data_IF_156336522219
#
_entry.id   IF_156336522219
#
_cell.length_a   1.000
_cell.length_b   1.000
_cell.length_c   1.000
_cell.angle_alpha   90.00
_cell.angle_beta   90.00
_cell.angle_gamma   90.00
#
_symmetry.space_group_name_H-M   'P 1'
#
loop_
_entity.id
_entity.type
_entity.pdbx_description
1 polymer ?
#
# COMPACT_ATOMS: atom_id res chain seq x y z
N UNK A 1 4.61 -16.53 -9.10
CA UNK A 1 5.25 -16.21 -7.95
C UNK A 1 5.28 -14.43 -8.20
N UNK A 2 5.63 -13.72 -9.52
CA UNK A 2 5.16 -12.56 -9.50
C UNK A 2 4.25 -11.54 -9.10
N UNK A 3 3.09 -12.57 -9.27
CA UNK A 3 1.78 -11.59 -9.18
C UNK A 3 1.66 -11.71 -7.40
N UNK A 4 1.52 -13.00 -6.45
CA UNK A 4 1.84 -12.83 -5.77
C UNK A 4 2.91 -11.80 -4.59
N UNK A 5 3.71 -11.19 -5.75
CA UNK A 5 4.26 -10.10 -4.48
C UNK A 5 3.66 -8.96 -4.92
N UNK A 6 2.83 -8.88 -6.15
CA UNK A 6 1.88 -7.56 -6.65
C UNK A 6 0.54 -7.43 -5.60
N UNK A 7 -0.10 -8.73 -5.54
CA UNK A 7 -0.92 -8.65 -4.52
C UNK A 7 -0.40 -8.44 -2.82
N UNK A 8 0.51 -8.66 -2.37
CA UNK A 8 1.30 -8.43 -1.24
C UNK A 8 1.05 -6.98 -1.46
N UNK A 9 2.03 -6.62 -1.47
CA UNK A 9 2.22 -4.79 -2.37
C UNK A 9 0.79 -4.16 -1.89
N UNK A 10 0.07 -4.36 -2.85
CA UNK A 10 -0.96 -3.55 -3.14
C UNK A 10 -2.11 -3.97 -1.86
N UNK A 11 -1.86 -5.01 -1.26
CA UNK A 11 -2.94 -5.23 0.02
C UNK A 11 -2.25 -4.27 1.34
N UNK A 12 -0.75 -4.53 1.24
CA UNK A 12 -0.17 -3.75 2.00
C UNK A 12 -0.03 -2.19 2.21
N UNK A 13 -0.08 -1.95 1.19
CA UNK A 13 0.33 -0.53 0.87
C UNK A 13 -1.13 0.09 0.91
N UNK A 14 -2.16 -0.47 0.82
CA UNK A 14 -3.71 0.09 1.11
C UNK A 14 -4.04 -0.22 2.48
N UNK A 15 -4.01 -1.00 2.92
CA UNK A 15 -4.17 -1.18 4.41
C UNK A 15 -2.87 -0.17 5.25
N UNK A 16 -2.22 -0.23 5.35
CA UNK A 16 -0.89 0.22 6.26
C UNK A 16 -1.14 1.62 5.99
N UNK A 17 -1.62 2.26 4.91
CA UNK A 17 -1.58 4.33 4.60
C UNK A 17 -3.04 4.41 4.77
N UNK A 18 -4.24 3.64 5.17
CA UNK A 18 -5.04 3.66 5.53
C UNK A 18 -5.24 3.75 7.11
N UNK A 19 -4.67 2.45 7.85
CA UNK A 19 -4.58 2.59 8.89
C UNK A 19 -3.68 3.63 9.50
N UNK A 20 -2.56 3.83 8.73
CA UNK A 20 -1.35 5.67 9.44
C UNK A 20 -2.46 6.25 9.74
N UNK A 21 -3.20 6.85 8.87
CA UNK A 21 -4.05 8.36 9.52
C UNK A 21 -4.89 8.25 9.93
N UNK A 22 -5.68 6.64 9.57
CA UNK A 22 -7.03 6.50 10.43
C UNK A 22 -7.07 6.37 12.16
N UNK A 23 -5.98 5.69 12.66
CA UNK A 23 -5.47 5.64 13.79
C UNK A 23 -5.58 6.90 14.71
N UNK A 24 -4.72 7.86 14.22
CA UNK A 24 -4.41 9.22 15.09
C UNK A 24 -6.21 10.03 14.88
N UNK A 25 -6.37 9.77 13.77
CA UNK A 25 -7.99 10.46 13.57
C UNK A 25 -8.86 9.38 15.04
N UNK A 26 -8.86 8.38 14.58
CA UNK A 26 -9.60 7.71 15.86
C UNK A 26 -9.08 8.34 17.41
N UNK A 27 -8.38 8.07 17.66
CA UNK A 27 -7.72 8.20 18.99
C UNK A 27 -7.72 9.73 19.30
N UNK A 28 -8.17 10.68 18.24
CA UNK A 28 -8.13 12.27 18.21
C UNK A 28 -6.41 12.74 18.23
N UNK A 29 -5.94 12.25 17.89
CA UNK A 29 -3.84 13.01 17.99
C UNK A 29 -4.33 13.88 17.06
N UNK A 30 -5.09 13.37 16.02
CA UNK A 30 -4.49 14.20 14.64
C UNK A 30 -4.66 16.04 15.10
N UNK A 31 -5.05 16.42 16.01
CA UNK A 31 -5.23 17.76 16.13
C UNK A 31 -3.82 18.15 16.51
N UNK A 32 -3.12 17.19 17.01
CA UNK A 32 -1.49 17.59 17.34
C UNK A 32 -0.63 18.13 16.03
N UNK A 33 -0.85 17.08 15.19
CA UNK A 33 -0.69 17.13 13.33
C UNK A 33 -1.29 18.46 12.77
N UNK A 34 -2.88 18.88 13.05
CA UNK A 34 -3.03 20.18 12.26
C UNK A 34 -2.75 21.09 13.22
N UNK A 35 -2.35 21.24 14.21
CA UNK A 35 -2.05 22.56 15.02
C UNK A 35 -0.38 22.66 14.90
N UNK A 36 0.09 21.51 14.84
CA UNK A 36 1.54 22.18 14.51
C UNK A 36 1.63 22.38 12.92
N UNK A 37 2.44 23.85 12.71
CA UNK A 37 3.07 24.28 11.45
C UNK A 37 2.93 23.48 10.38
N UNK A 38 2.82 22.15 9.81
CA UNK A 38 3.08 21.48 9.26
C UNK A 38 2.38 21.38 7.68
N UNK A 39 2.92 21.56 6.11
CA UNK A 39 1.82 21.83 4.94
C UNK A 39 1.35 20.06 4.95
N UNK A 40 0.32 20.70 4.32
CA UNK A 40 -1.01 19.20 3.83
C UNK A 40 0.39 18.54 3.23
N UNK A 41 1.00 18.70 2.37
CA UNK A 41 1.93 17.86 1.28
C UNK A 41 3.68 17.10 2.56
N UNK A 42 3.57 17.99 3.26
CA UNK A 42 4.34 16.95 3.99
C UNK A 42 3.74 16.01 5.11
N UNK A 43 2.59 15.92 5.64
CA UNK A 43 1.66 14.86 5.89
C UNK A 43 1.83 14.18 5.01
N UNK A 44 0.88 14.00 3.41
CA UNK A 44 0.98 13.11 2.78
C UNK A 44 2.18 12.55 2.71
N UNK A 45 3.27 13.23 2.51
CA UNK A 45 4.94 12.36 1.91
C UNK A 45 4.83 11.73 3.38
N UNK A 46 4.61 12.47 4.57
CA UNK A 46 5.19 11.27 5.49
C UNK A 46 4.03 10.31 5.64
N UNK A 47 3.38 10.06 5.32
CA UNK A 47 1.91 8.84 5.74
C UNK A 47 2.38 7.81 4.24
N UNK A 48 1.73 8.32 3.20
CA UNK A 48 2.30 7.76 1.90
C UNK A 48 3.32 7.36 1.97
N UNK A 49 4.72 8.08 2.07
CA UNK A 49 6.04 7.55 2.09
C UNK A 49 6.56 6.07 3.09
N UNK A 50 6.25 6.53 4.08
CA UNK A 50 6.09 5.53 5.56
C UNK A 50 5.38 4.16 4.50
N UNK A 51 4.04 4.51 4.37
CA UNK A 51 3.24 2.80 3.78
C UNK A 51 3.86 2.71 2.89
N UNK A 52 4.49 3.24 1.76
CA UNK A 52 4.64 2.78 0.06
C UNK A 52 6.40 1.78 0.66
N UNK A 53 6.98 2.55 1.67
CA UNK A 53 8.56 2.29 1.99
C UNK A 53 8.94 0.70 2.52
N UNK A 54 7.53 0.29 3.14
CA UNK A 54 7.10 -0.37 3.72
C UNK A 54 6.74 -1.94 3.26
N UNK A 55 5.99 -1.35 2.01
CA UNK A 55 5.14 -2.57 1.21
C UNK A 55 6.44 -2.69 0.22
N UNK A 56 7.22 -1.55 -0.39
CA UNK A 56 8.50 -1.83 -0.96
C UNK A 56 9.50 -2.98 -0.36
N UNK A 57 9.85 -3.00 1.06
CA UNK A 57 10.72 -3.34 1.41
C UNK A 57 9.52 -5.18 1.18
N UNK A 58 8.62 -5.58 1.72
CA UNK A 58 8.00 -6.67 2.01
C UNK A 58 7.64 -6.92 0.71
N UNK A 59 7.41 -6.32 -0.28
CA UNK A 59 7.81 -6.42 -1.69
C UNK A 59 9.43 -7.51 -2.54
N UNK A 60 9.91 -6.98 -1.76
CA UNK A 60 11.50 -6.97 -2.31
C UNK A 60 11.82 -8.56 -1.56
N UNK A 61 11.63 -8.75 -0.02
CA UNK A 61 11.72 -9.50 0.61
C UNK A 61 11.01 -10.83 -0.27
N UNK A 62 9.93 -11.08 -0.35
CA UNK A 62 8.94 -11.87 -1.05
C UNK A 62 9.51 -12.56 -2.00
N UNK A 63 10.14 -11.43 -2.93
CA UNK A 63 10.77 -11.57 -3.95
C UNK A 63 12.17 -12.70 -3.67
N UNK A 64 13.13 -11.61 -3.32
CA UNK A 64 14.46 -12.03 -2.47
C UNK A 64 13.91 -13.73 -2.24
N UNK A 65 12.94 -13.89 -1.12
CA UNK A 65 12.78 -15.79 -0.95
C UNK A 65 11.95 -16.64 -2.07
N UNK A 66 11.40 -15.81 -2.45
CA UNK A 66 10.67 -16.57 -3.74
C UNK A 66 12.08 -17.07 -4.58
N UNK A 67 12.79 -16.07 -5.06
CA UNK A 67 14.24 -16.40 -5.92
C UNK A 67 14.94 -17.87 -5.65
N UNK A 68 14.78 -18.50 -3.56
CA UNK A 68 15.87 -19.14 -4.08
C UNK A 68 14.84 -20.43 -3.85
N UNK A 69 13.92 -20.12 -3.75
CA UNK A 69 12.72 -21.64 -4.23
C UNK A 69 12.39 -21.90 -5.35
N UNK A 70 12.40 -20.61 -6.39
CA UNK A 70 11.57 -20.98 -7.70
C UNK A 70 12.73 -20.30 -8.78
N UNK A 71 13.23 -20.45 -9.99
CA UNK A 71 13.76 -20.35 -10.59
C UNK A 71 13.57 -18.69 -11.56
N UNK A 72 13.90 -18.13 -10.85
CA UNK A 72 12.99 -16.74 -11.63
C UNK A 72 13.84 -16.08 -12.46
N UNK A 73 13.62 -16.13 -13.86
CA UNK A 73 13.88 -14.83 -14.80
C UNK A 73 13.60 -13.80 -14.98
N UNK A 74 14.21 -12.92 -14.63
CA UNK A 74 13.82 -11.42 -14.18
C UNK A 74 14.88 -10.81 -15.79
N UNK A 75 14.16 -10.40 -16.50
CA UNK A 75 14.48 -9.76 -18.36
C UNK A 75 14.36 -8.85 -18.39
N UNK A 76 13.60 -8.08 -16.90
CA UNK A 76 13.61 -6.05 -17.08
C UNK A 76 13.59 -5.71 -15.87
N UNK A 77 14.81 -5.69 -14.86
CA UNK A 77 14.82 -5.59 -13.57
C UNK A 77 14.45 -4.05 -13.16
N UNK A 78 14.83 -2.77 -14.19
CA UNK A 78 14.65 -1.40 -13.84
C UNK A 78 12.97 -1.14 -14.02
N UNK A 79 12.39 -1.75 -14.73
CA UNK A 79 10.94 -1.53 -15.03
C UNK A 79 10.01 -2.14 -14.08
N UNK A 80 10.75 -3.69 -13.77
CA UNK A 80 9.89 -4.16 -12.65
C UNK A 80 9.95 -3.31 -11.07
N UNK A 81 10.99 -2.71 -11.13
CA UNK A 81 11.03 -1.79 -9.82
C UNK A 81 10.71 -0.55 -9.95
N UNK A 82 10.88 -0.42 -11.10
CA UNK A 82 9.75 1.30 -11.41
C UNK A 82 7.87 1.19 -11.33
N UNK A 83 7.82 0.17 -11.63
CA UNK A 83 6.29 -0.44 -11.71
C UNK A 83 6.16 -1.23 -10.00
N UNK A 84 6.75 -1.62 -9.22
CA UNK A 84 6.53 -1.78 -7.98
C UNK A 84 6.47 -0.57 -6.78
N UNK A 85 7.64 0.76 -7.24
CA UNK A 85 7.26 1.80 -6.80
C UNK A 85 5.96 2.38 -7.41
N UNK A 86 5.66 2.68 -7.99
CA UNK A 86 4.90 3.40 -8.72
C UNK A 86 2.91 2.62 -8.50
N UNK A 87 3.15 1.23 -8.47
CA UNK A 87 1.67 0.63 -7.54
C UNK A 87 2.37 0.94 -5.87
N UNK A 88 3.29 1.01 -5.31
CA UNK A 88 3.21 0.89 -4.39
C UNK A 88 2.65 2.54 -3.51
N UNK A 89 3.12 3.35 -3.88
CA UNK A 89 2.81 4.93 -3.93
C UNK A 89 1.35 4.97 -4.13
N UNK A 90 1.07 4.82 -5.42
CA UNK A 90 -0.35 4.86 -5.61
C UNK A 90 -1.73 4.38 -5.20
N UNK A 91 -1.22 3.13 -4.46
CA UNK A 91 -1.76 2.40 -3.76
C UNK A 91 -2.30 2.76 -2.21
N UNK A 92 -0.76 3.38 -2.14
CA UNK A 92 -0.52 4.16 -0.41
C UNK A 92 -1.57 5.33 -0.94
N UNK A 93 -1.32 5.87 -1.66
CA UNK A 93 -2.45 7.36 -1.99
C UNK A 93 -3.77 6.63 -1.89
N UNK A 94 -4.18 5.86 -2.42
CA UNK A 94 -5.87 5.45 -2.50
C UNK A 94 -6.12 5.44 -0.82
N UNK A 95 -5.22 4.21 -0.15
CA UNK A 95 -5.60 3.74 1.03
C UNK A 95 -5.24 5.04 2.04
N UNK A 96 -4.70 6.55 1.90
CA UNK A 96 -4.81 7.46 2.61
C UNK A 96 -6.10 8.07 2.49
N UNK A 97 -6.42 7.92 1.78
CA UNK A 97 -7.41 8.88 1.00
C UNK A 97 -8.79 8.27 1.72
N UNK A 98 -8.65 6.73 1.68
CA UNK A 98 -9.83 5.77 2.70
C UNK A 98 -9.52 6.35 4.45
N UNK A 99 -8.67 6.25 4.56
CA UNK A 99 -7.76 6.59 5.75
C UNK A 99 -8.67 7.67 6.36
N UNK A 100 -8.72 8.82 5.88
CA UNK A 100 -9.12 9.86 5.94
C UNK A 100 -10.79 9.87 5.71
N UNK A 101 -11.52 9.51 4.71
CA UNK A 101 -12.86 9.01 4.90
C UNK A 101 -13.43 7.99 5.51
N UNK A 102 -13.11 7.21 5.86
CA UNK A 102 -13.29 6.19 6.80
C UNK A 102 -13.97 6.94 8.47
N UNK A 103 -15.12 6.69 8.92
CA UNK A 103 -15.54 6.82 10.07
C UNK A 103 -15.23 5.65 10.88
N UNK A 104 -15.69 4.76 10.70
CA UNK A 104 -15.51 3.67 11.81
C UNK A 104 -14.02 2.79 11.01
N UNK A 105 -14.04 1.43 11.96
CA UNK A 105 -13.47 0.18 11.51
C UNK A 105 -13.67 -0.07 10.29
N UNK A 106 -15.33 -1.01 10.26
CA UNK A 106 -16.03 -1.43 9.36
C UNK A 106 -15.31 -0.96 7.99
N UNK A 107 -15.90 0.84 7.92
CA UNK A 107 -15.70 1.35 6.43
C UNK A 107 -14.29 1.43 6.39
N UNK A 108 -13.15 1.48 6.80
CA UNK A 108 -11.92 1.21 6.64
C UNK A 108 -11.15 -0.19 5.72
N UNK A 109 -12.18 -1.32 6.39
CA UNK A 109 -12.30 -2.60 5.77
C UNK A 109 -12.79 -3.10 4.66
N UNK A 110 -13.98 -2.48 4.56
CA UNK A 110 -15.16 -2.38 3.73
C UNK A 110 -13.98 -2.47 2.17
N UNK A 111 -13.91 -1.35 2.00
CA UNK A 111 -12.82 -0.90 0.52
C UNK A 111 -11.94 -1.77 -0.20
N UNK A 112 -10.73 -2.49 0.91
CA UNK A 112 -10.13 -4.12 0.71
C UNK A 112 -10.72 -5.01 0.21
N UNK A 113 -11.89 -5.15 1.06
CA UNK A 113 -12.95 -6.42 0.90
C UNK A 113 -13.71 -6.41 -0.78
N UNK A 114 -14.33 -5.42 -0.22
CA UNK A 114 -14.86 -5.49 -1.54
C UNK A 114 -14.79 -4.99 -2.66
N UNK A 115 -14.21 -4.31 -2.83
CA UNK A 115 -13.53 -3.46 -4.36
C UNK A 115 -12.29 -4.27 -4.36
N UNK A 116 -10.86 -3.99 -3.91
CA UNK A 116 -9.52 -4.21 -4.47
C UNK A 116 -9.46 -5.72 -4.55
N UNK A 117 -10.21 -6.55 -3.71
CA UNK A 117 -10.23 -8.08 -3.71
C UNK A 117 -11.01 -8.72 -5.00
N UNK A 118 -11.87 -7.93 -5.36
CA UNK A 118 -12.36 -8.73 -6.84
C UNK A 118 -11.22 -7.76 -7.73
N UNK A 119 -10.97 -6.70 -7.98
CA UNK A 119 -9.83 -5.52 -8.92
C UNK A 119 -9.13 -6.79 -9.01
N UNK A 120 -8.37 -6.89 -8.24
CA UNK A 120 -7.06 -8.31 -8.26
C UNK A 120 -7.32 -9.03 -8.87
N UNK A 121 -8.30 -9.61 -8.89
CA UNK A 121 -8.94 -11.05 -9.67
C UNK A 121 -9.20 -10.73 -10.90
N UNK A 122 -9.52 -9.86 -11.40
CA UNK A 122 -9.91 -9.51 -12.40
C UNK A 122 -8.54 -8.86 -13.17
N UNK A 123 -7.56 -8.46 -12.41
CA UNK A 123 -6.29 -8.23 -13.03
C UNK A 123 -5.57 -9.06 -13.72
N UNK A 124 -6.02 -9.97 -13.44
CA UNK A 124 -5.26 -11.09 -13.99
C UNK A 124 -3.89 -11.98 -13.34
N UNK A 125 -3.49 -11.18 -12.22
CA UNK A 125 -2.27 -11.43 -11.02
C UNK A 125 -2.52 -13.04 -11.06
N UNK A 126 -3.12 -14.13 -11.30
CA UNK A 126 -3.64 -15.01 -10.90
C UNK A 126 -3.55 -16.07 -11.72
N UNK A 127 -3.25 -15.45 -13.16
CA UNK A 127 -3.80 -16.28 -14.89
C UNK A 127 -2.39 -16.62 -15.32
N UNK A 128 -1.15 -15.92 -14.85
CA UNK A 128 0.34 -16.52 -15.45
C UNK A 128 0.88 -16.98 -14.80
#
# INVERSE_FOLDING_TARGET
VPGLVMLSVLTQSIANASFGIYFPKFVGTIYEILSAPVSYIEIVIGYVGAAATKSIILGLIILATAALFVPLHILHPVWMLTFLVLTAVTFSLFGFIIGIWADGFEKLQMIPMLVVTPLTFLGGSFYS
#
